data_IF_273971453727
#
_entry.id   IF_273971453727
#
_cell.length_a   1.000
_cell.length_b   1.000
_cell.length_c   1.000
_cell.angle_alpha   90.00
_cell.angle_beta   90.00
_cell.angle_gamma   90.00
#
_symmetry.space_group_name_H-M   'P 1'
#
loop_
_entity.id
_entity.type
_entity.pdbx_description
1 polymer ?
#
# COMPACT_ATOMS: atom_id res chain seq x y z
N UNK A 1 -5.49 3.88 -15.87
CA UNK A 1 -3.80 3.18 -15.45
C UNK A 1 -4.04 2.29 -14.77
N UNK A 2 -3.98 0.81 -15.01
CA UNK A 2 -3.61 0.13 -13.93
C UNK A 2 -2.64 0.27 -12.56
N UNK A 3 -2.99 0.37 -11.79
CA UNK A 3 -1.88 0.50 -10.64
C UNK A 3 -0.85 -0.69 -9.97
N UNK A 4 -0.08 -0.25 -10.09
CA UNK A 4 1.20 -1.52 -9.50
C UNK A 4 0.70 -1.58 -8.49
N UNK A 5 0.56 -2.77 -8.17
CA UNK A 5 0.12 -3.36 -6.88
C UNK A 5 1.62 -3.66 -6.24
N UNK A 6 2.52 -2.46 -5.55
CA UNK A 6 4.02 -3.15 -5.23
C UNK A 6 4.11 -3.22 -3.52
N UNK A 7 3.17 -4.36 -3.51
CA UNK A 7 3.09 -5.11 -1.67
C UNK A 7 2.91 -6.33 -1.18
N UNK A 8 1.95 -6.70 -2.45
CA UNK A 8 1.60 -8.52 -1.80
C UNK A 8 1.90 -9.59 -3.22
N UNK A 9 2.11 -8.65 -4.38
CA UNK A 9 2.38 -9.76 -5.69
C UNK A 9 3.75 -10.54 -5.27
N UNK A 10 4.68 -10.26 -3.99
CA UNK A 10 5.96 -11.24 -4.03
C UNK A 10 5.49 -12.40 -3.29
N UNK A 11 4.43 -12.78 -2.48
CA UNK A 11 4.13 -14.33 -2.17
C UNK A 11 3.50 -15.67 -3.34
N UNK A 12 2.96 -14.23 -4.30
CA UNK A 12 1.70 -15.56 -5.18
C UNK A 12 2.98 -15.66 -6.29
N UNK A 13 4.21 -15.05 -6.46
CA UNK A 13 5.56 -15.92 -7.26
C UNK A 13 6.12 -17.14 -6.53
N UNK A 14 5.86 -17.26 -5.71
CA UNK A 14 6.89 -18.54 -4.71
C UNK A 14 6.09 -20.14 -5.24
N UNK A 15 4.95 -20.37 -5.54
CA UNK A 15 3.90 -21.11 -6.09
C UNK A 15 4.55 -21.71 -7.42
N UNK A 16 5.36 -21.14 -8.64
CA UNK A 16 5.61 -21.70 -9.98
C UNK A 16 7.02 -22.12 -9.84
N UNK A 17 7.65 -22.44 -8.89
CA UNK A 17 9.34 -22.25 -9.49
C UNK A 17 9.95 -23.96 -8.28
N UNK A 18 8.67 -25.10 -8.20
CA UNK A 18 9.44 -26.37 -7.49
C UNK A 18 8.97 -27.33 -8.02
N UNK A 19 9.20 -27.43 -9.20
CA UNK A 19 8.90 -28.95 -9.97
C UNK A 19 10.33 -29.24 -10.66
N UNK A 20 10.98 -30.24 -10.03
CA UNK A 20 12.00 -31.17 -11.19
C UNK A 20 13.13 -30.75 -11.73
N UNK A 21 14.59 -31.04 -10.51
CA UNK A 21 15.30 -31.90 -11.08
C UNK A 21 16.51 -32.53 -10.11
N UNK A 22 16.45 -33.69 -9.54
CA UNK A 22 17.47 -34.23 -9.13
C UNK A 22 18.97 -34.12 -9.93
N UNK A 23 20.20 -34.42 -9.47
CA UNK A 23 20.89 -35.14 -9.81
C UNK A 23 21.88 -36.04 -8.96
N UNK A 24 21.12 -37.44 -8.54
CA UNK A 24 22.25 -38.52 -7.72
C UNK A 24 23.63 -38.34 -8.15
N UNK A 25 24.51 -38.19 -6.99
CA UNK A 25 25.86 -38.50 -7.25
C UNK A 25 26.41 -38.53 -6.01
N UNK A 26 27.04 -39.66 -5.94
CA UNK A 26 27.50 -40.17 -4.65
C UNK A 26 28.91 -40.14 -4.35
N UNK A 27 29.30 -39.41 -2.92
CA UNK A 27 30.16 -40.14 -2.23
C UNK A 27 30.77 -39.29 -1.17
N UNK A 28 30.70 -39.79 0.15
CA UNK A 28 31.47 -39.90 1.16
C UNK A 28 32.18 -38.75 1.76
N UNK A 29 32.05 -37.78 3.09
CA UNK A 29 33.52 -37.99 3.79
C UNK A 29 32.91 -36.86 5.14
N UNK A 30 32.49 -36.85 6.50
CA UNK A 30 32.77 -36.44 7.57
C UNK A 30 32.60 -34.97 7.51
N UNK A 31 31.70 -34.26 8.56
CA UNK A 31 30.92 -34.25 9.92
C UNK A 31 30.10 -33.90 10.59
N UNK A 32 29.95 -34.29 11.43
CA UNK A 32 28.48 -33.86 12.40
C UNK A 32 28.75 -32.46 12.94
N UNK A 33 27.58 -31.79 12.94
CA UNK A 33 27.44 -30.45 13.53
C UNK A 33 28.04 -29.06 12.78
N UNK A 34 27.45 -28.51 12.60
CA UNK A 34 27.34 -27.38 12.00
C UNK A 34 25.47 -26.62 12.35
N UNK A 35 25.39 -26.24 13.19
CA UNK A 35 24.29 -24.96 14.35
C UNK A 35 24.66 -24.31 13.21
N UNK A 36 23.29 -23.95 12.40
CA UNK A 36 23.13 -23.02 11.84
C UNK A 36 22.94 -21.38 12.59
N UNK A 37 24.58 -21.18 12.88
CA UNK A 37 24.46 -19.96 13.71
C UNK A 37 24.60 -18.56 12.91
N UNK A 38 23.51 -18.02 12.47
CA UNK A 38 23.03 -17.05 12.24
C UNK A 38 23.98 -16.18 13.21
N UNK A 39 25.24 -15.11 11.70
CA UNK A 39 26.07 -14.51 11.88
C UNK A 39 25.32 -13.37 11.73
N UNK A 40 24.58 -12.21 11.74
CA UNK A 40 24.35 -11.07 11.27
C UNK A 40 24.98 -10.18 11.93
N UNK A 41 25.85 -9.42 11.00
CA UNK A 41 26.89 -8.25 11.00
C UNK A 41 25.85 -7.04 11.67
N UNK A 42 26.28 -6.59 13.26
CA UNK A 42 25.37 -5.29 13.70
C UNK A 42 26.59 -4.31 13.49
N UNK A 43 25.48 -3.37 12.80
CA UNK A 43 26.58 -1.89 12.73
C UNK A 43 27.11 -1.76 13.42
N UNK A 44 28.49 -0.97 13.35
CA UNK A 44 29.55 -0.49 13.65
C UNK A 44 29.31 0.45 15.12
N UNK A 45 28.01 0.88 15.38
CA UNK A 45 27.71 1.92 15.96
C UNK A 45 27.13 1.25 17.37
N UNK A 46 26.61 -0.03 17.35
CA UNK A 46 25.96 -0.77 18.34
C UNK A 46 26.38 -1.34 19.41
N UNK A 47 26.55 -0.91 20.86
CA UNK A 47 27.09 -1.47 21.86
C UNK A 47 26.95 -2.46 22.20
N UNK A 48 27.82 -3.72 22.01
CA UNK A 48 27.67 -5.00 22.04
C UNK A 48 27.52 -4.99 23.78
N UNK A 49 27.43 -4.59 24.65
CA UNK A 49 27.30 -4.68 25.94
C UNK A 49 25.55 -4.07 26.86
N UNK A 50 24.91 -3.31 25.65
CA UNK A 50 23.74 -2.99 25.60
C UNK A 50 23.13 -4.13 24.58
N UNK A 51 22.07 -5.09 25.54
CA UNK A 51 20.79 -6.03 25.19
C UNK A 51 19.55 -5.14 23.86
N UNK A 52 19.60 -4.10 24.59
CA UNK A 52 18.53 -3.66 23.84
C UNK A 52 18.62 -3.00 22.57
N UNK A 53 20.10 -2.19 22.33
CA UNK A 53 20.66 -1.68 21.10
C UNK A 53 21.15 -2.69 20.15
N UNK A 54 21.07 -3.61 20.86
CA UNK A 54 21.59 -5.18 19.71
C UNK A 54 20.16 -5.33 19.34
N UNK A 55 18.86 -5.70 20.14
CA UNK A 55 17.96 -5.71 19.12
C UNK A 55 17.29 -4.88 18.44
N UNK A 56 17.43 -3.83 18.52
CA UNK A 56 17.33 -2.09 17.81
C UNK A 56 18.31 -2.82 16.46
N UNK A 57 19.62 -3.10 16.49
CA UNK A 57 20.04 -3.26 15.64
C UNK A 57 19.75 -4.77 14.78
N UNK A 58 19.90 -5.64 15.22
CA UNK A 58 18.75 -7.00 14.50
C UNK A 58 17.74 -6.42 13.73
N UNK A 59 17.12 -5.99 14.44
CA UNK A 59 15.54 -5.42 13.71
C UNK A 59 15.52 -4.79 12.58
N UNK A 60 16.56 -3.41 12.54
CA UNK A 60 16.72 -2.66 11.59
C UNK A 60 17.70 -3.23 10.64
N UNK A 61 18.14 -4.24 10.85
CA UNK A 61 18.82 -5.27 9.69
C UNK A 61 17.71 -5.78 9.03
N UNK A 62 16.60 -6.58 9.88
CA UNK A 62 15.66 -6.82 8.92
C UNK A 62 14.82 -6.01 8.13
N UNK A 63 14.56 -4.97 8.53
CA UNK A 63 13.33 -3.80 8.26
C UNK A 63 14.33 -3.69 6.80
N UNK A 64 15.66 -3.25 7.04
CA UNK A 64 15.84 -3.06 5.67
C UNK A 64 17.01 -3.98 4.89
N UNK A 65 16.35 -5.39 5.10
CA UNK A 65 16.45 -6.23 4.18
C UNK A 65 15.07 -6.49 3.38
N UNK A 66 15.12 -7.48 2.36
CA UNK A 66 13.90 -8.23 1.38
C UNK A 66 12.88 -8.80 2.19
N UNK A 67 12.80 -8.98 3.90
CA UNK A 67 12.44 -9.11 4.90
C UNK A 67 10.99 -10.90 4.55
N UNK A 68 12.32 -11.59 3.46
CA UNK A 68 12.07 -12.83 3.47
C UNK A 68 12.30 -13.68 3.74
N UNK A 69 13.05 -13.49 5.04
CA UNK A 69 14.02 -14.43 5.81
C UNK A 69 13.45 -14.87 7.17
N UNK A 70 12.61 -15.92 7.55
CA UNK A 70 11.91 -16.35 8.49
C UNK A 70 12.87 -16.94 9.48
N UNK A 71 14.27 -17.00 9.21
CA UNK A 71 15.77 -17.10 10.14
C UNK A 71 15.62 -15.62 11.27
N UNK A 72 15.95 -14.79 10.28
CA UNK A 72 15.97 -13.84 10.83
C UNK A 72 15.06 -13.11 11.90
N UNK A 73 13.92 -13.73 11.43
CA UNK A 73 12.51 -13.17 12.51
C UNK A 73 12.94 -14.01 13.69
N UNK A 74 12.95 -15.35 13.84
CA UNK A 74 12.80 -15.88 14.86
C UNK A 74 14.32 -15.87 16.07
N UNK A 75 15.34 -15.32 14.92
CA UNK A 75 16.77 -14.34 15.83
C UNK A 75 16.07 -13.60 16.83
N UNK A 76 15.24 -12.41 16.04
CA UNK A 76 14.65 -11.25 16.72
C UNK A 76 13.81 -11.55 18.10
N UNK A 77 12.78 -13.18 18.37
CA UNK A 77 12.17 -13.65 18.55
C UNK A 77 12.86 -14.22 20.13
N UNK A 78 13.63 -14.73 19.73
CA UNK A 78 14.58 -15.65 20.50
C UNK A 78 15.72 -14.54 21.38
N UNK A 79 16.13 -13.40 20.69
CA UNK A 79 16.68 -12.75 21.39
C UNK A 79 15.60 -11.07 22.23
N UNK A 80 14.34 -11.71 22.07
CA UNK A 80 13.13 -10.68 22.63
C UNK A 80 12.63 -11.86 24.64
N UNK A 81 12.98 -13.56 23.49
CA UNK A 81 12.74 -14.14 25.33
C UNK A 81 13.76 -14.14 25.91
N UNK A 82 14.70 -13.66 25.20
CA UNK A 82 16.44 -13.45 26.33
C UNK A 82 16.42 -12.62 27.25
N UNK A 83 16.10 -11.20 26.60
CA UNK A 83 15.46 -10.55 27.42
C UNK A 83 14.40 -10.00 28.19
N UNK A 84 13.55 -10.99 28.08
CA UNK A 84 12.03 -11.27 28.86
C UNK A 84 12.72 -12.06 30.52
N UNK A 85 13.68 -12.98 30.13
CA UNK A 85 14.52 -14.27 31.12
C UNK A 85 15.26 -13.78 32.05
N UNK A 86 15.98 -12.74 31.57
CA UNK A 86 16.63 -11.82 31.85
C UNK A 86 16.32 -10.63 32.57
N UNK A 87 15.30 -10.33 32.54
CA UNK A 87 14.28 -9.09 32.95
C UNK A 87 14.16 -9.11 34.53
N UNK A 88 14.61 -8.26 35.30
CA UNK A 88 15.13 -8.33 36.67
C UNK A 88 13.60 -7.38 37.43
N UNK A 89 13.52 -8.70 38.57
CA UNK A 89 12.12 -8.98 38.96
C UNK A 89 11.46 -7.04 39.18
N UNK A 90 10.94 -6.95 38.82
CA UNK A 90 10.42 -5.43 39.57
C UNK A 90 10.63 -4.18 38.04
N UNK A 91 11.57 -4.41 37.42
CA UNK A 91 11.99 -4.01 36.31
C UNK A 91 11.19 -3.97 34.98
N UNK A 92 11.05 -2.96 34.12
CA UNK A 92 9.90 -2.75 33.20
C UNK A 92 11.06 -2.40 31.50
N UNK A 93 10.84 -3.38 30.82
CA UNK A 93 11.66 -3.31 29.52
C UNK A 93 11.07 -1.90 29.02
N UNK A 94 11.66 -1.40 27.65
CA UNK A 94 10.97 -0.17 27.44
C UNK A 94 10.08 -0.53 26.21
N UNK A 95 9.20 0.33 25.92
CA UNK A 95 8.29 0.24 25.06
C UNK A 95 9.22 -0.16 23.80
N UNK A 96 10.18 0.41 23.06
CA UNK A 96 11.04 -0.21 22.20
C UNK A 96 10.67 -1.76 22.30
N UNK A 97 10.97 -2.57 23.42
CA UNK A 97 11.03 -3.91 23.37
C UNK A 97 9.54 -4.66 23.03
N UNK A 98 8.61 -3.92 23.15
CA UNK A 98 7.33 -4.71 23.16
C UNK A 98 6.87 -4.28 21.73
N UNK A 99 7.30 -3.26 20.77
CA UNK A 99 7.07 -2.74 19.50
C UNK A 99 7.67 -4.31 18.88
N UNK A 100 8.90 -4.15 18.91
CA UNK A 100 9.75 -4.92 18.10
C UNK A 100 9.56 -6.76 18.16
N UNK A 101 9.52 -6.78 19.44
CA UNK A 101 8.85 -8.51 19.93
C UNK A 101 7.36 -8.86 19.39
N UNK A 102 6.55 -7.72 19.27
CA UNK A 102 5.20 -7.85 19.00
C UNK A 102 5.12 -7.92 17.07
N UNK A 103 5.95 -7.08 16.65
CA UNK A 103 5.94 -7.26 15.06
C UNK A 103 6.73 -8.27 14.95
N UNK A 104 7.80 -8.49 15.37
CA UNK A 104 8.35 -10.20 15.20
C UNK A 104 7.37 -11.54 15.09
N UNK A 105 6.70 -11.31 15.97
CA UNK A 105 5.69 -12.00 16.08
C UNK A 105 4.48 -12.32 14.77
N UNK A 106 4.11 -10.92 14.59
CA UNK A 106 3.02 -11.25 13.67
C UNK A 106 3.68 -10.97 12.10
N UNK A 107 4.74 -11.62 11.85
CA UNK A 107 5.21 -11.32 10.64
C UNK A 107 5.78 -12.81 10.62
N UNK A 108 5.65 -13.57 11.68
CA UNK A 108 5.99 -15.07 11.30
C UNK A 108 4.43 -15.57 10.91
N UNK A 109 3.37 -14.78 10.43
CA UNK A 109 1.84 -15.17 9.45
C UNK A 109 2.38 -15.13 8.47
N UNK A 110 3.17 -14.50 7.87
CA UNK A 110 3.89 -13.98 6.16
C UNK A 110 4.17 -14.99 5.82
N UNK A 111 4.84 -15.98 6.82
CA UNK A 111 5.24 -17.50 6.39
C UNK A 111 4.71 -18.93 6.21
N UNK A 112 3.06 -18.67 7.04
CA UNK A 112 2.73 -19.93 7.49
C UNK A 112 1.34 -19.13 6.60
N UNK A 113 1.12 -18.87 5.78
CA UNK A 113 -0.24 -18.54 4.94
C UNK A 113 -0.97 -19.60 4.86
N UNK A 114 -1.05 -20.62 4.76
CA UNK A 114 -1.41 -21.80 4.77
C UNK A 114 -1.69 -22.50 5.61
N UNK A 115 -1.39 -21.81 6.93
CA UNK A 115 -2.51 -22.22 8.24
C UNK A 115 -2.90 -21.18 8.70
N UNK A 116 -4.08 -21.51 8.64
CA UNK A 116 -5.11 -19.91 9.65
C UNK A 116 -5.05 -20.26 10.95
N UNK A 117 -4.83 -22.06 11.69
CA UNK A 117 -4.68 -21.41 13.04
C UNK A 117 -3.49 -21.02 13.53
N UNK A 118 -2.08 -21.19 12.59
CA UNK A 118 -0.77 -20.92 12.83
C UNK A 118 -0.99 -19.38 12.96
N UNK A 119 -1.23 -19.17 12.05
CA UNK A 119 -1.50 -17.32 11.63
C UNK A 119 -2.44 -17.03 12.71
N UNK A 120 -3.33 -17.33 13.39
CA UNK A 120 -3.94 -16.91 14.68
C UNK A 120 -3.44 -16.68 15.72
N UNK A 121 -2.34 -18.11 15.84
CA UNK A 121 -1.63 -17.88 16.90
C UNK A 121 -0.79 -17.25 17.11
N UNK A 122 -0.08 -16.83 15.80
CA UNK A 122 1.00 -15.49 15.85
C UNK A 122 0.23 -14.33 16.03
N UNK A 123 -0.94 -13.70 15.55
CA UNK A 123 -1.41 -12.58 15.50
C UNK A 123 -1.85 -12.59 16.99
N UNK A 124 -2.62 -13.38 18.03
CA UNK A 124 -3.07 -13.24 19.28
C UNK A 124 -1.56 -12.96 19.88
N UNK A 125 -0.19 -13.98 19.70
CA UNK A 125 0.84 -13.71 20.65
C UNK A 125 1.65 -12.50 20.46
N UNK A 126 1.45 -12.07 19.50
CA UNK A 126 1.79 -10.44 19.46
C UNK A 126 0.73 -9.11 19.73
N UNK A 127 -0.16 -9.46 19.47
CA UNK A 127 -1.74 -8.41 20.26
C UNK A 127 -0.84 -9.04 21.76
N UNK A 128 -1.12 -10.21 22.53
CA UNK A 128 -0.71 -10.27 23.93
C UNK A 128 0.64 -9.56 24.30
N UNK A 129 1.18 -9.49 23.75
CA UNK A 129 2.87 -8.45 23.89
C UNK A 129 2.34 -7.49 23.45
N UNK A 130 2.17 -6.53 22.52
CA UNK A 130 1.84 -5.38 22.74
C UNK A 130 0.59 -4.78 23.54
N UNK A 131 -0.16 -5.55 24.13
CA UNK A 131 -0.85 -5.51 24.96
C UNK A 131 -0.26 -4.57 26.22
N UNK A 132 0.37 -6.16 26.60
CA UNK A 132 1.24 -5.81 27.91
C UNK A 132 2.36 -4.62 27.70
N UNK A 133 3.07 -4.19 26.42
CA UNK A 133 3.42 -2.87 26.42
C UNK A 133 2.85 -1.86 26.84
N UNK A 134 1.64 -1.86 26.22
CA UNK A 134 0.56 -0.59 26.59
C UNK A 134 0.17 -0.40 27.72
N UNK A 135 -0.12 -1.76 28.89
CA UNK A 135 -0.30 -1.71 30.49
C UNK A 135 0.80 -0.95 30.72
N UNK A 136 1.99 -1.08 30.91
CA UNK A 136 3.53 -0.51 31.18
C UNK A 136 3.74 1.16 30.76
N UNK A 137 3.40 1.16 29.49
CA UNK A 137 3.73 2.51 28.68
C UNK A 137 2.16 2.47 28.12
N UNK A 138 1.43 3.33 28.56
CA UNK A 138 -0.10 3.29 27.96
C UNK A 138 -0.47 4.28 26.46
N UNK A 139 0.35 5.65 26.64
CA UNK A 139 0.89 7.06 26.34
C UNK A 139 1.64 6.67 25.08
N UNK A 140 2.39 5.51 24.93
CA UNK A 140 2.92 5.02 24.12
C UNK A 140 3.04 5.14 22.62
N UNK A 141 3.17 6.72 21.86
CA UNK A 141 2.18 6.61 20.05
C UNK A 141 2.82 5.60 19.24
N UNK A 142 4.17 5.45 19.94
CA UNK A 142 4.82 3.75 18.75
C UNK A 142 4.24 2.44 18.77
N UNK A 143 3.98 2.18 20.09
CA UNK A 143 2.87 1.17 20.43
C UNK A 143 1.43 0.93 20.12
N UNK A 144 0.76 2.49 20.04
CA UNK A 144 -0.75 2.38 19.73
C UNK A 144 -0.37 2.36 17.83
N UNK A 145 0.77 2.58 17.10
CA UNK A 145 0.59 2.62 15.91
C UNK A 145 0.47 1.53 15.44
N UNK A 146 1.95 0.43 15.99
CA UNK A 146 2.00 -0.79 15.92
C UNK A 146 0.94 -1.60 16.52
N UNK A 147 -0.03 -1.77 17.22
CA UNK A 147 -1.25 -2.22 17.41
C UNK A 147 -1.78 -1.74 16.23
N UNK A 148 -2.08 -0.94 16.06
CA UNK A 148 -2.90 -0.55 14.75
C UNK A 148 -2.58 -0.77 13.34
N UNK A 149 -1.18 -1.49 13.30
CA UNK A 149 -0.42 -2.49 12.60
C UNK A 149 -0.89 -3.56 12.32
N UNK A 150 -0.85 -4.43 13.51
CA UNK A 150 -1.02 -6.14 13.59
C UNK A 150 -2.25 -5.73 13.42
N UNK A 151 -3.35 -5.54 13.69
CA UNK A 151 -4.65 -5.77 13.65
C UNK A 151 -4.85 -5.28 11.95
N UNK A 152 -4.18 -4.57 11.06
CA UNK A 152 -4.81 -4.37 10.08
C UNK A 152 -4.14 -5.76 8.83
N UNK A 153 -3.07 -6.22 9.79
CA UNK A 153 -2.45 -7.34 8.65
C UNK A 153 -2.81 -8.59 9.19
N UNK A 154 -3.48 -8.40 10.55
CA UNK A 154 -4.21 -9.55 11.07
C UNK A 154 -5.86 -9.96 10.25
N UNK A 155 -6.67 -8.91 9.57
CA UNK A 155 -7.49 -8.49 8.87
C UNK A 155 -7.28 -9.08 7.47
N UNK A 156 -6.11 -8.44 6.89
CA UNK A 156 -6.22 -9.39 5.59
C UNK A 156 -5.74 -11.07 5.42
N UNK A 157 -4.43 -11.12 6.31
CA UNK A 157 -4.08 -13.16 6.42
C UNK A 157 -5.11 -13.73 7.04
N UNK A 158 -5.59 -13.14 7.96
CA UNK A 158 -6.30 -14.23 8.98
C UNK A 158 -7.96 -14.34 8.46
N UNK A 159 -8.63 -13.15 7.91
CA UNK A 159 -10.05 -12.93 7.92
C UNK A 159 -10.23 -13.24 6.11
N UNK A 160 -9.45 -11.48 5.55
CA UNK A 160 -9.97 -11.73 3.79
C UNK A 160 -9.51 -12.82 3.17
N UNK A 161 -7.97 -13.26 3.21
CA UNK A 161 -7.42 -14.33 2.50
C UNK A 161 -8.24 -15.72 2.32
N UNK A 162 -8.82 -15.79 3.19
CA UNK A 162 -10.07 -17.12 3.80
C UNK A 162 -11.15 -17.20 2.77
N UNK A 163 -11.73 -15.70 2.31
CA UNK A 163 -13.12 -15.55 1.79
C UNK A 163 -13.25 -16.04 0.70
N UNK A 164 -14.36 -16.42 0.06
CA UNK A 164 -14.56 -16.74 -0.95
C UNK A 164 -16.35 -15.95 -1.40
N UNK A 165 -16.47 -15.94 -2.63
CA UNK A 165 -17.53 -15.03 -3.45
C UNK A 165 -18.78 -15.74 -2.73
N UNK A 166 -18.81 -17.22 -2.19
CA UNK A 166 -20.27 -17.09 -1.18
C UNK A 166 -20.07 -17.24 0.23
N UNK A 167 -19.23 -16.56 1.20
CA UNK A 167 -18.91 -16.55 2.32
C UNK A 167 -20.33 -15.47 2.44
N UNK A 168 -20.45 -15.67 4.32
CA UNK A 168 -21.37 -14.71 5.09
C UNK A 168 -20.94 -14.45 5.77
N UNK A 169 -21.62 -13.18 6.59
CA UNK A 169 -21.15 -12.03 7.45
C UNK A 169 -20.54 -12.79 8.35
N UNK A 170 -21.30 -14.27 9.37
CA UNK A 170 -21.05 -14.91 10.43
C UNK A 170 -19.43 -15.31 10.31
N UNK A 171 -19.18 -15.61 8.97
CA UNK A 171 -18.10 -16.13 8.66
C UNK A 171 -16.74 -15.07 9.60
N UNK A 172 -16.62 -13.83 9.07
CA UNK A 172 -16.14 -12.59 9.36
C UNK A 172 -16.67 -11.36 9.60
N UNK A 173 -16.68 -10.60 10.72
CA UNK A 173 -17.12 -9.42 10.61
C UNK A 173 -16.19 -8.21 10.42
N UNK A 174 -15.39 -8.33 9.06
CA UNK A 174 -14.59 -7.38 8.57
C UNK A 174 -14.79 -6.28 8.87
N UNK A 175 -15.86 -5.40 8.96
CA UNK A 175 -15.97 -4.24 9.00
C UNK A 175 -16.01 -3.47 10.56
N UNK A 176 -16.07 -4.49 11.43
CA UNK A 176 -15.89 -3.99 12.54
C UNK A 176 -14.92 -4.18 13.23
N UNK A 177 -14.09 -5.30 12.77
CA UNK A 177 -12.25 -5.37 12.44
C UNK A 177 -11.90 -4.12 11.94
N UNK A 178 -12.09 -3.47 10.58
CA UNK A 178 -11.34 -2.81 10.35
C UNK A 178 -11.77 -1.44 11.32
N UNK A 179 -12.72 -0.87 11.81
CA UNK A 179 -13.18 -0.44 12.38
C UNK A 179 -12.32 0.09 13.41
N UNK A 180 -12.58 -1.14 14.24
CA UNK A 180 -11.61 -1.38 15.45
C UNK A 180 -9.93 -0.98 15.27
N UNK A 181 -9.18 -1.20 14.38
CA UNK A 181 -7.87 -0.80 13.83
C UNK A 181 -7.82 0.66 14.12
N UNK A 182 -8.98 1.14 12.72
CA UNK A 182 -8.90 2.59 12.19
C UNK A 182 -9.00 3.13 13.75
N UNK A 183 -9.49 3.25 14.71
CA UNK A 183 -9.70 3.95 15.71
C UNK A 183 -8.63 3.66 16.61
N UNK A 184 -7.91 2.33 16.71
CA UNK A 184 -6.55 2.27 17.51
C UNK A 184 -5.84 3.28 16.82
N UNK A 185 -5.67 3.35 15.15
CA UNK A 185 -4.77 4.83 14.65
C UNK A 185 -4.86 6.31 15.17
N UNK A 186 -6.38 6.39 14.59
CA UNK A 186 -7.06 7.56 15.27
C UNK A 186 -6.64 7.76 17.10
N UNK A 187 -6.00 7.05 17.95
CA UNK A 187 -5.95 7.33 19.33
C UNK A 187 -4.29 7.29 19.14
N UNK A 188 -3.59 6.36 17.97
CA UNK A 188 -2.43 6.87 18.27
C UNK A 188 -1.80 8.51 17.61
N UNK A 189 -2.66 8.55 16.52
CA UNK A 189 -2.17 10.27 16.05
C UNK A 189 -3.02 11.47 17.20
N UNK A 190 -3.92 10.96 18.31
CA UNK A 190 -4.68 11.95 19.01
C UNK A 190 -3.63 12.22 20.01
N UNK A 191 -2.89 11.22 20.63
CA UNK A 191 -1.68 11.60 21.62
C UNK A 191 -0.45 11.64 20.64
N UNK A 192 0.09 11.45 20.33
CA UNK A 192 0.93 12.10 19.44
C UNK A 192 0.70 13.24 19.27
N UNK A 193 -0.77 14.35 19.01
CA UNK A 193 -0.82 15.44 19.05
C UNK A 193 -0.79 15.96 20.62
N UNK A 194 -0.94 15.44 21.67
CA UNK A 194 -1.28 16.05 22.56
C UNK A 194 0.14 15.73 23.62
N UNK A 195 1.13 14.90 22.93
CA UNK A 195 2.22 14.96 23.86
C UNK A 195 3.20 15.88 22.96
N UNK A 196 2.97 16.26 21.84
CA UNK A 196 3.75 16.84 20.47
C UNK A 196 4.99 15.99 20.61
N UNK A 197 4.65 14.69 19.98
CA UNK A 197 5.78 13.44 19.76
C UNK A 197 5.23 13.33 18.22
N UNK A 198 5.88 14.43 17.25
CA UNK A 198 5.31 14.00 16.32
C UNK A 198 7.26 13.11 15.01
N UNK A 199 7.72 13.18 16.07
CA UNK A 199 9.11 12.03 15.22
C UNK A 199 8.50 10.67 14.80
N UNK A 200 7.45 9.80 15.41
CA UNK A 200 6.69 9.03 14.40
C UNK A 200 6.40 9.11 13.12
N UNK A 201 6.08 10.40 12.94
CA UNK A 201 5.52 10.76 11.50
C UNK A 201 6.39 10.45 10.40
N UNK A 202 7.56 10.33 10.85
CA UNK A 202 8.95 10.50 9.68
C UNK A 202 9.64 9.26 9.95
N UNK A 203 8.66 8.24 10.03
CA UNK A 203 9.16 6.35 9.96
C UNK A 203 8.21 5.91 8.58
N UNK A 204 8.80 5.45 7.97
CA UNK A 204 7.91 4.86 6.40
C UNK A 204 7.57 3.62 7.20
N UNK A 205 7.84 2.71 8.41
CA UNK A 205 7.08 2.07 9.19
C UNK A 205 5.45 2.04 9.56
N UNK A 206 5.15 3.60 10.04
CA UNK A 206 4.17 3.75 10.28
C UNK A 206 3.15 4.35 9.07
N UNK A 207 3.93 5.18 7.81
CA UNK A 207 3.19 5.44 6.67
C UNK A 207 2.95 4.20 6.00
N UNK A 208 3.62 2.74 6.29
CA UNK A 208 3.19 1.80 5.78
C UNK A 208 1.38 0.94 6.39
N UNK A 209 1.46 1.46 7.45
CA UNK A 209 0.16 1.48 7.76
C UNK A 209 -1.34 2.09 7.12
N UNK A 210 -1.00 3.02 6.57
CA UNK A 210 -1.82 3.77 6.02
C UNK A 210 -2.18 3.22 4.33
N UNK A 211 -0.27 2.54 3.94
CA UNK A 211 -0.52 1.37 2.51
C UNK A 211 -1.55 0.38 2.84
N UNK A 212 -1.20 -0.38 4.29
CA UNK A 212 -1.52 -1.41 4.09
C UNK A 212 -3.37 -1.38 3.92
N UNK A 213 -3.82 -0.28 4.46
CA UNK A 213 -5.32 0.32 4.21
C UNK A 213 -5.55 0.33 3.06
N UNK A 214 -5.04 1.16 2.24
CA UNK A 214 -5.02 1.36 0.80
C UNK A 214 -5.36 0.08 -0.26
N UNK A 215 -4.34 -0.88 0.23
CA UNK A 215 -4.06 -2.65 -0.24
C UNK A 215 -5.63 -2.77 0.22
N UNK A 216 -5.68 -3.00 1.80
CA UNK A 216 -6.72 -4.04 2.20
C UNK A 216 -8.35 -3.15 1.28
N UNK A 217 -8.66 -2.02 0.57
CA UNK A 217 -9.47 -1.41 0.10
C UNK A 217 -9.28 -2.17 -1.16
N UNK A 218 -8.54 -1.88 -1.93
CA UNK A 218 -8.08 -2.17 -3.24
C UNK A 218 -8.31 -3.79 -3.36
N UNK A 219 -7.87 -4.73 -2.49
CA UNK A 219 -8.67 -6.16 -2.26
C UNK A 219 -9.73 -6.21 -2.13
N UNK A 220 -10.68 -5.33 -1.61
CA UNK A 220 -12.18 -5.26 -1.05
C UNK A 220 -12.77 -5.27 -2.61
N UNK A 221 -12.47 -3.80 -3.47
CA UNK A 221 -13.01 -3.38 -4.69
C UNK A 221 -12.54 -4.40 -5.70
N UNK A 222 -12.05 -5.18 -5.67
CA UNK A 222 -11.42 -6.25 -6.80
C UNK A 222 -11.53 -7.64 -6.20
N UNK A 223 -12.47 -7.79 -5.00
CA UNK A 223 -12.58 -9.06 -4.46
C UNK A 223 -13.46 -10.21 -5.66
N UNK A 224 -12.70 -11.15 -5.90
CA UNK A 224 -13.30 -12.36 -6.63
C UNK A 224 -13.11 -11.69 -8.26
N UNK A 225 -12.59 -10.55 -8.93
CA UNK A 225 -12.48 -10.42 -10.30
C UNK A 225 -11.43 -11.41 -10.64
N UNK A 226 -10.86 -12.16 -11.57
CA UNK A 226 -9.78 -12.49 -12.24
C UNK A 226 -8.76 -11.56 -12.35
N UNK A 227 -7.86 -11.22 -12.51
CA UNK A 227 -6.60 -10.64 -12.30
C UNK A 227 -6.62 -11.18 -14.09
N UNK A 228 -7.07 -10.33 -14.48
CA UNK A 228 -6.41 -10.42 -16.14
C UNK A 228 -4.74 -9.89 -15.91
N UNK A 229 -4.34 -11.11 -16.29
CA UNK A 229 -3.08 -10.88 -16.16
C UNK A 229 -2.22 -10.61 -17.33
N UNK A 230 -1.89 -9.33 -17.39
CA UNK A 230 -1.89 -8.20 -18.68
C UNK A 230 -0.71 -9.28 -19.46
N UNK A 231 -0.96 -10.14 -20.60
CA UNK A 231 -0.43 -10.76 -21.12
C UNK A 231 0.39 -9.84 -22.26
N UNK A 232 1.06 -9.02 -22.05
CA UNK A 232 2.16 -8.14 -22.83
C UNK A 232 3.35 -8.66 -22.09
N UNK A 233 3.99 -9.33 -21.44
CA UNK A 233 5.38 -10.15 -21.05
C UNK A 233 5.15 -11.50 -21.61
N UNK A 234 4.39 -12.11 -22.42
CA UNK A 234 4.87 -13.59 -23.18
C UNK A 234 5.62 -13.00 -24.95
N UNK A 235 6.68 -12.46 -24.74
CA UNK A 235 7.60 -12.54 -26.15
C UNK A 235 7.15 -14.04 -26.80
N UNK A 236 6.83 -13.83 -28.02
CA UNK A 236 7.22 -14.34 -29.43
C UNK A 236 7.59 -15.85 -29.41
N UNK A 237 7.02 -16.64 -29.61
CA UNK A 237 7.21 -18.15 -30.07
C UNK A 237 6.44 -18.93 -29.90
N UNK A 238 5.11 -18.71 -30.82
CA UNK A 238 5.09 -19.93 -32.05
C UNK A 238 4.28 -19.40 -33.15
N UNK A 239 4.81 -19.65 -34.23
CA UNK A 239 4.27 -18.83 -35.74
C UNK A 239 2.86 -19.77 -35.83
N UNK A 240 1.67 -18.76 -36.93
CA UNK A 240 0.50 -19.32 -37.60
C UNK A 240 -0.85 -20.09 -36.89
N UNK A 241 -1.75 -18.79 -36.50
CA UNK A 241 -2.64 -19.18 -37.61
C UNK A 241 -3.68 -17.87 -36.81
N UNK A 242 -4.70 -17.31 -37.97
CA UNK A 242 -5.84 -16.87 -38.27
C UNK A 242 -6.01 -15.99 -36.99
N UNK A 243 -6.23 -14.39 -37.61
CA UNK A 243 -7.36 -13.58 -36.91
C UNK A 243 -8.22 -13.88 -36.07
N UNK A 244 -7.91 -13.21 -35.28
CA UNK A 244 -8.81 -12.56 -34.16
C UNK A 244 -8.39 -11.35 -33.78
N UNK A 245 -9.71 -9.96 -35.15
CA UNK A 245 -9.77 -8.73 -34.25
C UNK A 245 -9.99 -8.67 -32.40
N UNK A 246 -8.89 -7.95 -32.43
CA UNK A 246 -9.00 -7.91 -30.50
C UNK A 246 -10.00 -6.35 -30.49
N UNK A 247 -11.28 -7.00 -30.29
CA UNK A 247 -12.32 -5.52 -29.84
C UNK A 247 -12.08 -5.41 -28.41
N UNK A 248 -11.62 -4.05 -28.52
CA UNK A 248 -11.28 -3.39 -27.88
C UNK A 248 -12.31 -2.95 -26.60
N UNK A 249 -13.00 -4.15 -26.26
CA UNK A 249 -14.71 -4.14 -25.45
C UNK A 249 -14.01 -5.16 -24.33
N UNK A 250 -13.12 -4.77 -23.57
CA UNK A 250 -13.12 -6.05 -22.49
C UNK A 250 -14.03 -5.07 -21.38
N UNK A 251 -15.46 -4.97 -21.01
CA UNK A 251 -16.02 -4.19 -19.93
C UNK A 251 -15.56 -5.19 -18.58
N UNK A 252 -14.34 -4.73 -17.47
CA UNK A 252 -14.18 -5.50 -16.68
C UNK A 252 -15.46 -5.74 -15.80
N UNK A 253 -15.97 -7.22 -16.17
CA UNK A 253 -17.36 -7.71 -15.36
C UNK A 253 -17.08 -7.12 -13.45
N UNK A 254 -17.77 -6.21 -13.57
CA UNK A 254 -18.36 -6.01 -12.06
C UNK A 254 -18.78 -7.05 -11.47
N UNK A 255 -17.95 -7.96 -10.17
CA UNK A 255 -18.67 -8.41 -9.57
C UNK A 255 -19.35 -8.06 -8.45
N UNK A 256 -20.20 -7.65 -8.22
CA UNK A 256 -21.09 -7.25 -7.24
C UNK A 256 -21.40 -8.52 -6.71
N UNK A 257 -20.93 -8.03 -4.94
CA UNK A 257 -20.82 -9.13 -3.71
C UNK A 257 -22.50 -8.71 -3.17
N UNK A 258 -22.87 -10.48 -2.29
CA UNK A 258 -24.05 -10.60 -2.18
C UNK A 258 -24.20 -9.34 -0.80
N UNK A 259 -25.32 -9.12 -0.56
CA UNK A 259 -25.32 -7.99 0.50
C UNK A 259 -25.32 -8.28 2.05
N UNK A 260 -25.24 -9.82 1.92
CA UNK A 260 -24.56 -10.96 3.08
C UNK A 260 -23.44 -11.05 3.10
N UNK A 261 -22.74 -11.02 2.14
CA UNK A 261 -20.63 -11.19 2.15
C UNK A 261 -19.90 -10.18 3.21
N UNK A 262 -18.80 -10.34 3.61
CA UNK A 262 -18.16 -10.00 4.73
C UNK A 262 -17.60 -8.75 4.37
N UNK A 263 -17.49 -8.38 3.01
CA UNK A 263 -16.81 -7.35 2.55
C UNK A 263 -17.86 -6.42 1.95
N UNK A 264 -19.16 -6.76 1.47
CA UNK A 264 -20.29 -5.93 0.99
C UNK A 264 -20.42 -4.70 2.07
N UNK A 265 -19.87 -4.01 2.99
CA UNK A 265 -20.59 -2.96 3.64
C UNK A 265 -19.19 -2.30 3.76
N UNK A 266 -18.05 -2.92 3.21
CA UNK A 266 -16.83 -1.92 2.99
C UNK A 266 -16.99 -1.77 1.29
N UNK A 267 -16.75 -2.50 0.48
CA UNK A 267 -17.17 -2.22 -0.92
C UNK A 267 -18.19 -1.08 -1.23
N UNK A 268 -19.00 -1.04 -0.45
CA UNK A 268 -20.13 -0.31 -1.06
C UNK A 268 -20.36 0.84 -0.28
N UNK A 269 -19.35 1.84 -0.17
CA UNK A 269 -19.15 2.74 1.09
C UNK A 269 -17.78 3.33 0.36
N UNK A 270 -18.17 4.89 0.13
CA UNK A 270 -16.79 6.03 0.69
C UNK A 270 -16.14 5.95 1.78
N UNK A 271 -16.42 5.75 2.96
CA UNK A 271 -16.07 5.81 4.29
C UNK A 271 -14.71 5.22 4.31
N UNK A 272 -14.36 4.52 3.68
CA UNK A 272 -12.87 4.14 3.47
C UNK A 272 -11.70 5.29 3.73
N UNK A 273 -12.29 4.95 2.13
CA UNK A 273 -11.46 5.41 1.09
C UNK A 273 -11.32 7.42 1.79
N UNK A 274 -12.34 7.74 1.91
CA UNK A 274 -12.58 9.36 2.86
C UNK A 274 -11.81 9.31 3.72
N UNK A 275 -11.44 7.93 5.14
CA UNK A 275 -10.88 7.74 6.08
C UNK A 275 -9.51 7.71 5.66
N UNK A 276 -8.97 7.08 4.77
CA UNK A 276 -7.74 6.73 4.31
C UNK A 276 -7.20 8.64 3.95
N UNK A 277 -7.55 9.35 3.21
CA UNK A 277 -7.21 10.27 2.39
C UNK A 277 -7.10 11.41 3.85
N UNK A 278 -8.05 11.49 4.48
CA UNK A 278 -8.05 12.57 5.68
C UNK A 278 -6.73 12.35 6.93
N UNK A 279 -6.84 10.96 7.07
CA UNK A 279 -5.61 10.24 7.82
C UNK A 279 -3.97 10.75 7.08
N UNK A 280 -4.13 10.36 5.71
CA UNK A 280 -2.95 10.59 5.10
C UNK A 280 -2.77 11.81 4.96
N UNK A 281 -3.75 12.78 4.83
CA UNK A 281 -3.48 14.67 4.74
C UNK A 281 -3.12 14.79 6.57
N UNK A 282 -3.81 13.77 7.72
CA UNK A 282 -3.08 14.80 8.72
C UNK A 282 -1.74 13.87 8.82
N UNK A 283 -1.20 12.66 8.54
CA UNK A 283 0.13 12.34 8.44
C UNK A 283 0.92 13.32 8.04
N UNK A 284 0.51 13.45 7.24
CA UNK A 284 1.46 14.90 5.76
C UNK A 284 1.78 15.60 6.85
N UNK A 285 0.31 16.55 7.28
CA UNK A 285 0.27 17.89 8.48
C UNK A 285 1.19 17.71 9.32
N UNK A 286 1.16 16.37 10.02
CA UNK A 286 2.46 16.05 10.92
C UNK A 286 3.79 15.62 10.95
N UNK A 287 4.27 15.47 9.42
CA UNK A 287 5.41 14.98 9.22
C UNK A 287 6.21 16.13 8.84
N UNK A 288 5.28 17.63 8.50
CA UNK A 288 5.79 18.86 8.17
C UNK A 288 5.72 19.66 9.39
N UNK A 289 5.94 18.88 10.56
CA UNK A 289 5.69 19.82 11.72
C UNK A 289 7.09 19.55 12.51
N UNK A 290 7.83 18.43 11.55
CA UNK A 290 9.12 18.18 11.61
C UNK A 290 10.05 18.61 11.50
N UNK A 291 11.64 19.20 11.98
CA UNK A 291 12.34 19.74 11.70
C UNK A 291 13.18 19.61 10.23
N UNK A 292 13.46 18.27 10.02
CA UNK A 292 13.85 17.41 9.27
C UNK A 292 13.22 16.66 8.79
N UNK A 293 12.28 17.01 8.29
CA UNK A 293 11.51 15.25 7.48
C UNK A 293 12.18 14.75 6.76
N UNK A 294 11.71 13.43 6.51
CA UNK A 294 12.37 12.88 5.04
C UNK A 294 12.16 13.40 3.74
N UNK A 295 13.17 13.96 2.81
CA UNK A 295 12.31 13.87 1.96
C UNK A 295 11.64 13.06 0.98
N UNK A 296 12.20 11.75 0.71
CA UNK A 296 11.54 10.40 0.32
C UNK A 296 9.80 10.50 0.75
N UNK A 297 9.60 10.37 2.25
CA UNK A 297 8.85 10.21 2.46
C UNK A 297 7.77 11.44 2.31
N UNK A 298 8.14 12.48 2.34
CA UNK A 298 7.21 13.44 2.00
C UNK A 298 7.19 13.35 0.79
N UNK A 299 7.91 12.92 -0.39
CA UNK A 299 7.56 12.76 -2.11
C UNK A 299 6.36 11.59 -2.23
N UNK A 300 6.49 10.62 -1.16
CA UNK A 300 5.59 9.30 -1.28
C UNK A 300 4.42 9.44 -1.03
N UNK A 301 4.51 10.55 0.21
CA UNK A 301 2.90 10.61 1.01
C UNK A 301 2.01 11.74 -0.34
N UNK A 302 2.81 12.61 -0.38
CA UNK A 302 2.38 13.56 -1.72
C UNK A 302 1.78 13.09 -3.24
N UNK A 303 2.70 11.82 -3.26
CA UNK A 303 2.57 11.09 -4.71
C UNK A 303 1.43 9.70 -4.40
N UNK A 304 1.10 9.57 -3.36
CA UNK A 304 -0.19 8.72 -2.86
C UNK A 304 -1.49 9.40 -2.61
N UNK A 305 -1.24 10.96 -1.71
CA UNK A 305 -2.74 11.79 -2.30
C UNK A 305 -2.71 12.25 -3.58
N UNK A 306 -2.19 12.73 -4.26
CA UNK A 306 -2.15 12.85 -6.05
C UNK A 306 -2.63 12.07 -6.38
N UNK A 307 -2.19 10.33 -6.17
CA UNK A 307 -3.04 9.44 -6.89
C UNK A 307 -4.38 9.26 -6.50
N UNK A 308 -4.72 9.32 -5.24
CA UNK A 308 -5.85 9.17 -4.79
C UNK A 308 -7.31 10.00 -5.36
N UNK A 309 -6.67 11.53 -5.15
CA UNK A 309 -7.36 12.65 -5.92
C UNK A 309 -7.63 12.47 -7.27
N UNK A 310 -6.85 11.94 -8.49
CA UNK A 310 -7.38 11.51 -9.11
C UNK A 310 -8.30 10.08 -9.44
N UNK A 311 -7.99 9.25 -8.92
CA UNK A 311 -8.73 8.10 -8.66
C UNK A 311 -9.88 8.59 -8.39
N UNK A 312 -10.60 9.24 -7.26
CA UNK A 312 -11.97 9.72 -6.92
C UNK A 312 -12.19 11.41 -8.29
N UNK A 313 -11.55 11.44 -8.96
CA UNK A 313 -12.08 12.37 -9.84
C UNK A 313 -12.62 11.69 -11.06
N UNK A 314 -12.09 10.27 -11.04
CA UNK A 314 -12.47 9.56 -12.13
C UNK A 314 -14.18 9.30 -12.78
N UNK A 315 -15.07 9.08 -11.69
CA UNK A 315 -16.35 9.33 -11.68
C UNK A 315 -17.10 10.67 -12.40
N UNK A 316 -16.57 11.56 -11.69
CA UNK A 316 -17.02 12.79 -11.92
C UNK A 316 -16.53 13.61 -13.53
N UNK A 317 -15.24 12.68 -13.77
CA UNK A 317 -14.60 13.08 -15.35
C UNK A 317 -15.61 12.72 -16.02
N UNK A 318 -15.74 11.23 -15.79
CA UNK A 318 -16.81 10.11 -17.25
C UNK A 318 -18.20 11.01 -16.94
N UNK A 319 -18.73 11.12 -16.05
CA UNK A 319 -20.39 11.98 -16.03
C UNK A 319 -20.08 12.90 -16.50
N UNK A 320 -19.12 13.85 -16.43
CA UNK A 320 -19.18 15.32 -17.25
C UNK A 320 -18.88 14.79 -19.15
N UNK A 321 -17.81 13.66 -19.29
CA UNK A 321 -17.47 13.29 -20.42
C UNK A 321 -18.56 12.93 -21.34
N UNK A 322 -19.29 12.14 -20.51
CA UNK A 322 -20.69 11.33 -21.01
C UNK A 322 -21.86 12.54 -21.37
N UNK A 323 -22.27 12.63 -20.47
CA UNK A 323 -23.41 13.95 -20.39
C UNK A 323 -23.00 14.76 -21.63
N UNK A 324 -21.50 15.58 -21.64
CA UNK A 324 -21.09 16.41 -22.61
C UNK A 324 -20.75 15.88 -24.13
N UNK A 325 -20.41 15.07 -24.26
CA UNK A 325 -19.81 14.57 -25.84
C UNK A 325 -20.31 13.13 -26.11
N UNK A 326 -20.71 12.22 -25.42
CA UNK A 326 -21.42 10.91 -25.79
C UNK A 326 -23.22 11.39 -26.24
N UNK A 327 -23.32 10.88 -27.56
CA UNK A 327 -24.59 10.89 -28.33
C UNK A 327 -25.49 9.78 -27.96
N UNK A 328 -25.18 9.15 -26.86
CA UNK A 328 -25.93 7.69 -26.37
C UNK A 328 -26.63 8.47 -24.89
N UNK A 329 -26.06 9.84 -24.49
CA UNK A 329 -26.60 9.91 -23.05
C UNK A 329 -27.22 11.87 -23.63
N UNK A 330 -27.38 11.44 -25.33
CA UNK A 330 -28.10 12.96 -25.04
C UNK A 330 -29.16 12.93 -24.95
N UNK A 331 -29.58 14.12 -23.94
CA UNK A 331 -31.00 14.84 -24.03
C UNK A 331 -30.79 14.41 -21.93
N UNK A 332 -30.19 13.59 -21.06
CA UNK A 332 -30.08 13.21 -19.93
C UNK A 332 -29.66 14.75 -19.49
N UNK A 333 -30.06 15.12 -18.29
CA UNK A 333 -29.50 16.04 -16.90
C UNK A 333 -28.95 15.79 -16.02
N UNK A 334 -28.64 14.46 -15.72
CA UNK A 334 -28.17 13.87 -14.62
C UNK A 334 -27.86 12.33 -15.12
N UNK A 335 -26.57 11.95 -14.55
CA UNK A 335 -25.36 10.45 -14.54
C UNK A 335 -25.04 10.59 -12.74
N UNK A 336 -25.25 8.81 -12.16
CA UNK A 336 -24.38 8.93 -11.12
C UNK A 336 -25.16 10.39 -9.92
N UNK A 337 -26.00 11.09 -10.01
CA UNK A 337 -26.58 11.88 -9.41
C UNK A 337 -25.87 12.82 -9.26
N UNK A 338 -25.10 13.38 -10.63
CA UNK A 338 -24.78 14.93 -10.99
C UNK A 338 -24.81 15.20 -12.29
N UNK A 339 -25.20 16.60 -12.37
CA UNK A 339 -25.40 17.39 -13.31
C UNK A 339 -24.16 17.39 -14.26
N UNK A 340 -23.97 17.80 -15.48
CA UNK A 340 -22.73 18.27 -16.38
C UNK A 340 -21.95 19.44 -15.81
N UNK A 341 -22.66 19.89 -14.90
CA UNK A 341 -21.80 21.95 -14.33
C UNK A 341 -21.27 21.05 -12.93
N UNK A 342 -22.06 20.38 -12.35
CA UNK A 342 -21.39 19.43 -10.83
C UNK A 342 -20.56 18.81 -11.08
N UNK A 343 -20.71 17.56 -12.02
CA UNK A 343 -19.47 16.88 -12.50
C UNK A 343 -18.26 17.26 -12.96
N UNK A 344 -18.75 18.53 -13.79
CA UNK A 344 -17.14 19.66 -14.20
C UNK A 344 -16.56 19.80 -12.88
N UNK A 345 -17.25 21.07 -12.17
CA UNK A 345 -17.10 21.36 -11.45
C UNK A 345 -16.14 20.50 -9.87
N UNK A 346 -16.81 19.30 -9.75
CA UNK A 346 -15.99 18.57 -8.54
C UNK A 346 -14.90 17.73 -9.40
N UNK A 347 -14.66 17.53 -10.86
CA UNK A 347 -13.74 17.09 -11.31
C UNK A 347 -12.62 17.92 -11.47
N UNK A 348 -12.78 18.94 -11.34
CA UNK A 348 -11.86 19.83 -11.60
C UNK A 348 -11.15 20.55 -10.21
N UNK A 349 -12.10 20.45 -9.25
CA UNK A 349 -11.67 20.51 -8.13
C UNK A 349 -10.75 19.56 -7.87
N UNK A 350 -10.87 18.20 -7.77
CA UNK A 350 -10.47 17.22 -7.16
C UNK A 350 -9.04 16.90 -8.46
N UNK A 351 -9.03 17.10 -9.49
CA UNK A 351 -7.60 17.55 -9.88
C UNK A 351 -6.73 18.20 -9.47
N UNK A 352 -7.12 19.76 -9.65
CA UNK A 352 -6.19 20.33 -9.14
C UNK A 352 -6.08 20.43 -7.66
N UNK A 353 -6.56 19.52 -6.89
CA UNK A 353 -5.51 19.12 -5.17
C UNK A 353 -4.78 18.10 -5.76
N UNK A 354 -5.02 16.86 -6.74
CA UNK A 354 -4.31 15.74 -7.23
C UNK A 354 -2.74 16.44 -7.66
N UNK A 355 -2.64 17.58 -8.62
CA UNK A 355 -2.07 18.08 -8.99
C UNK A 355 -1.07 18.78 -8.25
N UNK A 356 -1.67 19.70 -7.25
CA UNK A 356 -1.00 20.34 -6.15
C UNK A 356 -0.01 19.20 -5.24
N UNK A 357 -0.42 18.21 -5.00
CA UNK A 357 0.08 16.96 -4.72
C UNK A 357 1.49 16.03 -5.45
N UNK A 358 1.15 16.08 -6.18
CA UNK A 358 1.99 15.37 -7.29
C UNK A 358 3.11 16.59 -7.70
N UNK A 359 2.89 17.50 -7.67
CA UNK A 359 4.06 18.49 -8.11
C UNK A 359 4.97 18.60 -6.90
N UNK A 360 4.52 18.26 -5.18
CA UNK A 360 5.31 18.08 -4.44
C UNK A 360 5.98 16.94 -4.75
N UNK A 361 5.63 16.01 -5.12
CA UNK A 361 6.11 14.52 -4.94
C UNK A 361 6.84 14.45 -6.02
N UNK A 362 7.20 15.62 -7.35
CA UNK A 362 7.82 15.72 -8.38
C UNK A 362 9.81 15.40 -7.53
N UNK A 363 10.11 14.26 -8.50
CA UNK A 363 11.46 13.89 -8.52
C UNK A 363 12.01 14.40 -9.40
N UNK A 364 13.84 14.69 -9.33
CA UNK A 364 14.59 14.93 -10.85
C UNK A 364 15.05 14.25 -11.24
N UNK A 365 15.19 12.92 -10.70
CA UNK A 365 16.18 11.54 -10.81
C UNK A 365 14.52 11.14 -11.61
N UNK A 366 13.89 11.13 -11.43
CA UNK A 366 12.50 9.88 -11.90
C UNK A 366 11.82 10.57 -12.67
N UNK A 367 11.67 10.47 -13.87
CA UNK A 367 11.08 11.09 -15.23
C UNK A 367 9.50 10.48 -15.10
N UNK A 368 8.93 9.75 -14.29
CA UNK A 368 7.38 8.99 -14.26
C UNK A 368 6.98 9.79 -13.75
N UNK A 369 7.24 10.48 -12.13
CA UNK A 369 6.64 11.35 -11.61
C UNK A 369 6.79 12.81 -12.36
N UNK A 370 7.17 12.99 -13.50
CA UNK A 370 6.66 14.27 -14.74
C UNK A 370 5.38 14.11 -15.63
N UNK A 371 5.42 12.82 -15.89
CA UNK A 371 4.49 12.10 -16.41
C UNK A 371 3.25 12.35 -15.87
N UNK A 372 3.08 11.27 -14.61
CA UNK A 372 2.11 11.36 -13.99
C UNK A 372 1.47 13.17 -13.64
N UNK A 373 2.07 14.51 -13.37
CA UNK A 373 1.89 15.66 -13.87
C UNK A 373 1.50 15.94 -14.77
N UNK A 374 2.12 15.58 -15.97
CA UNK A 374 0.98 16.00 -17.27
C UNK A 374 0.01 15.45 -17.40
N UNK A 375 -0.04 13.90 -17.47
CA UNK A 375 -1.38 13.17 -17.43
C UNK A 375 -2.52 13.95 -16.82
N UNK A 376 -2.64 14.27 -15.66
CA UNK A 376 -3.08 15.12 -14.26
C UNK A 376 -3.56 16.32 -15.49
N UNK A 377 -2.40 17.02 -15.87
CA UNK A 377 -3.00 18.17 -16.61
C UNK A 377 -3.61 18.32 -17.31
N UNK A 378 -3.26 17.21 -18.61
CA UNK A 378 -4.26 16.95 -19.64
C UNK A 378 -5.63 16.27 -19.29
N UNK A 379 -5.94 15.53 -17.82
CA UNK A 379 -7.32 15.33 -17.58
C UNK A 379 -7.99 16.57 -17.01
N UNK A 380 -7.15 17.62 -16.74
CA UNK A 380 -7.64 18.88 -16.49
C UNK A 380 -8.68 19.35 -17.56
N UNK A 381 -7.14 19.97 -18.48
CA UNK A 381 -7.12 19.87 -19.78
C UNK A 381 -8.67 19.88 -20.53
N UNK A 382 -9.02 18.38 -20.58
CA UNK A 382 -10.28 17.74 -20.79
C UNK A 382 -11.83 18.17 -20.71
N UNK A 383 -11.37 19.11 -18.79
CA UNK A 383 -12.55 19.55 -18.42
C UNK A 383 -12.80 20.94 -18.44
N UNK A 384 -11.66 21.65 -19.73
CA UNK A 384 -12.36 22.76 -20.07
C UNK A 384 -13.20 22.79 -21.71
N UNK A 385 -13.56 23.89 -21.87
CA UNK A 385 -14.15 24.23 -23.29
C UNK A 385 -13.16 23.93 -24.30
N UNK A 386 -13.63 23.48 -25.52
CA UNK A 386 -12.60 23.21 -26.57
C UNK A 386 -11.86 24.94 -26.94
N UNK A 387 -11.16 24.66 -27.40
CA UNK A 387 -9.72 25.51 -27.72
C UNK A 387 -10.30 26.79 -26.41
N UNK A 388 -10.25 27.00 -25.44
CA UNK A 388 -10.13 27.46 -24.59
C UNK A 388 -8.73 28.14 -24.10
N UNK A 389 -8.23 29.08 -23.68
CA UNK A 389 -7.03 29.16 -23.21
C UNK A 389 -6.73 28.16 -22.18
N UNK A 390 -7.50 27.89 -21.25
CA UNK A 390 -7.42 27.22 -20.08
C UNK A 390 -7.11 25.99 -20.32
N UNK A 391 -7.84 25.16 -21.57
CA UNK A 391 -7.28 24.29 -22.15
C UNK A 391 -6.11 24.16 -22.93
N UNK A 392 -6.09 25.10 -23.48
CA UNK A 392 -4.54 25.31 -24.49
C UNK A 392 -3.22 25.39 -23.67
N UNK A 393 -3.56 26.33 -22.35
CA UNK A 393 -1.87 26.27 -21.75
C UNK A 393 -2.27 24.85 -20.87
N UNK A 394 -2.72 24.33 -20.01
CA UNK A 394 -2.69 23.24 -19.35
C UNK A 394 -2.06 21.75 -20.82
N UNK A 395 -2.62 22.31 -21.72
CA UNK A 395 -1.87 20.73 -22.73
C UNK A 395 -0.15 21.89 -23.47
N UNK A 396 -0.23 23.10 -23.21
CA UNK A 396 1.04 23.21 -23.46
C UNK A 396 2.26 23.14 -22.70
N UNK A 397 1.89 22.85 -21.20
CA UNK A 397 2.61 22.57 -19.87
C UNK A 397 2.62 21.34 -20.17
N UNK A 398 2.04 20.51 -20.36
CA UNK A 398 1.69 18.73 -20.67
C UNK A 398 3.11 18.23 -21.26
N UNK A 399 2.70 18.90 -22.74
CA UNK A 399 3.65 18.78 -24.22
C UNK A 399 5.12 18.67 -23.79
N UNK A 400 5.50 20.26 -23.16
CA UNK A 400 6.18 20.64 -22.46
C UNK A 400 7.19 19.33 -21.99
N UNK A 401 6.43 19.16 -20.31
CA UNK A 401 6.94 18.14 -19.49
C UNK A 401 7.04 16.68 -20.00
N UNK A 402 6.15 16.29 -21.16
CA UNK A 402 6.33 15.04 -21.84
C UNK A 402 7.24 14.96 -22.79
N UNK A 403 7.92 16.13 -23.34
CA UNK A 403 9.33 15.68 -24.20
C UNK A 403 10.18 15.92 -23.43
N UNK A 404 10.15 16.75 -22.45
CA UNK A 404 11.30 16.59 -21.08
C UNK A 404 11.37 15.54 -21.03
N UNK A 405 10.29 14.40 -20.08
CA UNK A 405 10.22 13.31 -19.86
C UNK A 405 10.71 11.85 -21.04
N UNK A 406 10.36 12.61 -21.97
CA UNK A 406 10.46 11.27 -23.42
C UNK A 406 11.72 11.23 -23.49
N UNK A 407 12.38 12.38 -23.71
CA UNK A 407 14.15 12.27 -23.87
C UNK A 407 14.95 11.88 -22.58
N UNK A 408 14.60 12.03 -21.73
CA UNK A 408 14.80 11.55 -20.66
C UNK A 408 15.20 9.98 -20.79
N UNK A 409 13.66 9.42 -21.10
CA UNK A 409 13.58 8.04 -20.98
C UNK A 409 13.84 7.31 -22.58
N UNK A 410 14.48 8.03 -23.58
CA UNK A 410 15.21 7.36 -24.95
C UNK A 410 13.80 7.04 -25.61
N UNK A 411 12.51 7.84 -25.27
CA UNK A 411 11.28 7.72 -26.33
C UNK A 411 10.61 6.71 -25.35
N UNK A 412 10.58 6.53 -24.45
CA UNK A 412 9.07 5.72 -23.61
C UNK A 412 7.78 6.25 -23.46
N UNK A 413 7.92 7.23 -23.89
CA UNK A 413 6.46 8.22 -23.66
C UNK A 413 6.10 8.73 -24.46
N UNK A 414 6.94 8.30 -26.23
CA UNK A 414 6.36 8.59 -27.17
C UNK A 414 5.11 9.18 -27.36
N UNK A 415 4.37 7.81 -27.04
CA UNK A 415 3.28 7.46 -27.96
C UNK A 415 2.02 8.08 -26.34
N UNK A 416 2.46 8.57 -25.71
CA UNK A 416 1.84 9.69 -24.65
C UNK A 416 1.61 10.77 -25.27
N UNK A 417 2.75 11.26 -25.88
CA UNK A 417 3.12 12.32 -26.44
C UNK A 417 2.31 12.67 -28.15
N UNK A 418 2.55 11.35 -28.34
CA UNK A 418 1.85 11.63 -29.97
C UNK A 418 0.24 11.50 -29.31
N UNK A 419 -0.30 11.39 -29.26
CA UNK A 419 -1.65 10.86 -28.37
C UNK A 419 -2.25 12.55 -28.34
N UNK A 420 -1.25 13.41 -27.11
CA UNK A 420 -1.45 14.80 -26.93
C UNK A 420 -1.88 15.04 -28.44
N UNK A 421 -0.69 15.12 -29.03
CA UNK A 421 -0.90 16.19 -30.34
C UNK A 421 -1.49 15.69 -31.43
N UNK A 422 -2.10 14.54 -31.24
CA UNK A 422 -3.24 13.71 -32.48
C UNK A 422 -4.64 14.69 -32.16
N UNK A 423 -4.73 15.23 -31.01
CA UNK A 423 -6.10 16.26 -30.37
C UNK A 423 -5.56 17.69 -30.65
#
# INVERSE_FOLDING_TARGET
MAKRILGLSKAAKAKKQKTENEPIGNEKGQSEDSSNQLTVELPEEVDADDEISQLKGLYKAYTNSDRDNELIVNGIIHECDRLLRNQEEGSSLPATFYKIYSIALSELANFHTDDVKQIKEYFDASLDRIESGLEKHPDDVELLFTRSKILINQIVLQYVSQLKLSSEVSEANVKELLDTALKVYESAELKAGELSQFEAFNNDEYFDILEAVDDLLDIVDNFGKEEVENEEDKESKDKDNETHEVDDEDEEEEIELDGTHPLYPIQNTDEYNQWWRDHTVKYLDNLNKIASPSESLLREVNQRLGQSYLQESEIPTNVYTSLKYDEDYAGLEELEGLSIDQAQEIAKNLINKALEHLKKAEDKEEPESWVNIAEAMITLGNLYDLDSKEQEKLYDEAETILKKANNATNGRYQDVLENLLAN
#
